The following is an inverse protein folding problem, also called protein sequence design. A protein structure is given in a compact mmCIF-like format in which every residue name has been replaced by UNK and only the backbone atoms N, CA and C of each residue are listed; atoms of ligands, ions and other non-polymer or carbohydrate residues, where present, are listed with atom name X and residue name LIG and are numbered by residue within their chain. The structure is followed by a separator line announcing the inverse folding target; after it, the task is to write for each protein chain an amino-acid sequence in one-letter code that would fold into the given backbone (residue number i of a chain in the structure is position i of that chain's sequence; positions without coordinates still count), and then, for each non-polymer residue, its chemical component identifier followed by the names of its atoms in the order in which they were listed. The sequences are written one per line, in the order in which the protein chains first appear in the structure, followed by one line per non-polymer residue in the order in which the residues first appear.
data_IF_707797165752
#
_entry.id   IF_707797165752
#
_cell.length_a   1.000
_cell.length_b   1.000
_cell.length_c   1.000
_cell.angle_alpha   90.00
_cell.angle_beta   90.00
_cell.angle_gamma   90.00
#
_symmetry.space_group_name_H-M   'P 1'
#
loop_
_entity.id
_entity.type
_entity.pdbx_description
1 polymer ?
#
# COMPACT_ATOMS: atom_id res chain seq x y z
N UNK A 1 9.34 21.95 -62.84
CA UNK A 1 8.93 20.96 -64.10
C UNK A 1 8.54 19.30 -62.75
N UNK A 2 7.27 18.88 -63.25
CA UNK A 2 6.14 18.66 -64.23
C UNK A 2 4.62 18.48 -62.87
N UNK A 3 3.62 18.97 -63.02
CA UNK A 3 2.25 18.98 -62.85
C UNK A 3 2.22 17.30 -63.37
N UNK A 4 1.12 16.75 -62.45
CA UNK A 4 0.05 16.01 -63.35
C UNK A 4 -1.40 15.61 -62.37
N UNK A 5 -2.20 16.97 -62.64
CA UNK A 5 -3.42 16.43 -62.45
C UNK A 5 -4.36 15.73 -63.35
N UNK A 6 -4.95 14.42 -62.26
CA UNK A 6 -6.17 13.87 -62.73
C UNK A 6 -7.77 13.65 -61.63
N UNK A 7 -8.37 14.50 -62.27
CA UNK A 7 -9.77 14.36 -62.18
C UNK A 7 -10.50 13.20 -61.80
N UNK A 8 -11.31 13.08 -60.81
CA UNK A 8 -13.28 13.07 -61.10
C UNK A 8 -13.59 11.74 -61.35
N UNK A 9 -14.37 10.92 -60.70
CA UNK A 9 -16.14 10.95 -61.18
C UNK A 9 -16.47 9.86 -59.77
N UNK A 10 -17.83 11.29 -59.43
CA UNK A 10 -18.61 10.75 -58.87
C UNK A 10 -19.82 9.91 -59.51
N UNK A 11 -20.15 9.31 -58.68
CA UNK A 11 -21.73 8.32 -59.03
C UNK A 11 -22.57 8.16 -57.61
N UNK A 12 -23.12 9.19 -57.53
CA UNK A 12 -24.52 8.63 -56.15
C UNK A 12 -25.63 7.55 -56.98
N UNK A 13 -25.96 7.22 -56.41
CA UNK A 13 -27.28 6.33 -56.28
C UNK A 13 -28.30 6.21 -55.15
N UNK A 14 -29.27 6.85 -55.20
CA UNK A 14 -30.36 7.08 -54.12
C UNK A 14 -31.54 5.87 -54.13
N UNK A 15 -32.15 5.33 -53.16
CA UNK A 15 -33.72 4.78 -53.01
C UNK A 15 -33.58 3.51 -52.10
N UNK A 16 -34.76 4.24 -50.86
CA UNK A 16 -35.84 3.68 -50.81
C UNK A 16 -35.90 2.67 -50.41
N UNK A 17 -36.62 2.55 -49.19
CA UNK A 17 -37.91 2.86 -48.28
C UNK A 17 -37.91 1.77 -46.87
N UNK A 18 -38.46 2.49 -45.90
CA UNK A 18 -39.84 2.81 -44.61
C UNK A 18 -40.70 1.29 -44.90
N UNK A 19 -40.77 1.36 -43.57
CA UNK A 19 -41.72 0.87 -42.70
C UNK A 19 -41.21 -0.88 -41.93
N UNK A 20 -41.64 -0.77 -40.43
CA UNK A 20 -42.84 -0.57 -39.83
C UNK A 20 -42.76 -0.30 -38.76
N UNK A 21 -43.69 0.41 -37.73
CA UNK A 21 -43.62 0.51 -36.46
C UNK A 21 -44.07 -0.68 -36.05
N UNK A 22 -43.98 -1.02 -34.74
CA UNK A 22 -44.75 -0.96 -33.15
C UNK A 22 -43.90 -1.99 -32.60
N UNK A 23 -44.05 -1.60 -31.07
CA UNK A 23 -43.88 -2.29 -29.95
C UNK A 23 -43.51 -1.57 -28.99
N UNK A 24 -44.60 -1.09 -27.85
CA UNK A 24 -44.63 -0.23 -26.67
C UNK A 24 -44.03 -1.51 -25.76
N UNK A 25 -43.00 -0.06 -24.99
CA UNK A 25 -43.17 0.67 -23.56
C UNK A 25 -43.58 -0.74 -22.59
N UNK A 26 -42.27 -1.08 -22.13
CA UNK A 26 -42.36 -1.03 -20.82
C UNK A 26 -40.98 -0.02 -19.99
N UNK A 27 -41.42 0.63 -19.68
CA UNK A 27 -40.41 1.53 -18.47
C UNK A 27 -39.34 0.75 -17.19
N UNK A 28 -38.42 0.17 -18.06
CA UNK A 28 -37.82 -0.51 -17.00
C UNK A 28 -36.64 0.31 -16.43
N UNK A 29 -36.47 1.83 -15.69
CA UNK A 29 -35.17 2.14 -15.01
C UNK A 29 -33.87 1.10 -15.35
N UNK A 30 -33.27 0.67 -16.09
CA UNK A 30 -32.08 0.19 -15.93
C UNK A 30 -31.42 1.15 -15.12
N UNK A 31 -31.12 1.12 -13.79
CA UNK A 31 -29.99 0.90 -13.24
C UNK A 31 -29.20 0.66 -14.31
N UNK A 32 -27.85 1.66 -13.98
CA UNK A 32 -26.80 1.80 -14.68
C UNK A 32 -25.75 1.04 -13.37
N UNK A 33 -25.85 -0.43 -13.53
CA UNK A 33 -24.79 -0.87 -12.83
C UNK A 33 -23.93 -1.02 -13.65
N UNK A 34 -22.99 -0.68 -13.24
CA UNK A 34 -21.67 -0.82 -14.50
C UNK A 34 -21.27 -2.41 -14.37
N UNK A 35 -20.84 -3.28 -15.73
CA UNK A 35 -20.92 -4.48 -15.26
C UNK A 35 -19.28 -4.53 -14.50
N UNK A 36 -19.52 -5.53 -13.42
CA UNK A 36 -18.65 -5.97 -12.83
C UNK A 36 -17.01 -5.92 -13.61
N UNK A 37 -16.16 -5.53 -13.44
CA UNK A 37 -15.02 -5.58 -14.15
C UNK A 37 -14.07 -6.78 -13.23
N UNK A 38 -14.11 -7.67 -14.34
CA UNK A 38 -13.67 -8.84 -13.85
C UNK A 38 -11.78 -9.04 -13.98
N UNK A 39 -11.04 -8.03 -14.68
CA UNK A 39 -9.83 -7.60 -14.41
C UNK A 39 -9.12 -6.35 -13.15
N UNK A 40 -8.39 -6.95 -12.35
CA UNK A 40 -7.66 -5.65 -11.34
C UNK A 40 -6.61 -5.67 -11.31
N UNK A 41 -6.06 -4.81 -11.17
CA UNK A 41 -4.61 -4.72 -10.68
C UNK A 41 -4.07 -3.94 -9.70
N UNK A 42 -4.03 -5.11 -8.73
CA UNK A 42 -3.38 -4.89 -7.46
C UNK A 42 -1.51 -4.94 -7.14
N UNK A 43 -1.19 -3.93 -6.62
CA UNK A 43 0.10 -3.05 -6.54
C UNK A 43 0.73 -3.76 -5.12
N UNK A 44 1.69 -3.75 -4.99
CA UNK A 44 2.35 -4.59 -3.89
C UNK A 44 4.08 -3.92 -2.95
N UNK A 45 4.12 -3.58 -2.36
CA UNK A 45 5.35 -3.84 -1.67
C UNK A 45 6.08 -4.91 -2.00
N UNK A 46 7.44 -5.47 -1.88
CA UNK A 46 8.52 -6.62 -2.00
C UNK A 46 8.75 -6.60 -0.46
N UNK A 47 7.69 -6.61 0.40
CA UNK A 47 8.07 -6.91 1.58
C UNK A 47 7.14 -8.05 2.46
N UNK A 48 6.57 -8.90 3.41
CA UNK A 48 6.29 -9.82 3.82
C UNK A 48 4.81 -9.05 4.22
N UNK A 49 4.42 -7.72 4.52
CA UNK A 49 2.86 -7.62 4.90
C UNK A 49 2.15 -7.19 3.49
N UNK A 50 3.02 -6.41 2.14
CA UNK A 50 2.51 -6.50 0.70
C UNK A 50 2.44 -7.70 -0.10
N UNK A 51 3.22 -8.71 0.59
CA UNK A 51 3.58 -9.86 -0.75
C UNK A 51 2.70 -11.02 -0.38
N UNK A 52 2.37 -11.43 1.19
CA UNK A 52 1.63 -12.57 1.72
C UNK A 52 0.65 -12.91 1.20
N UNK A 53 -0.61 -11.36 0.88
CA UNK A 53 -1.92 -11.76 0.93
C UNK A 53 -2.08 -12.47 -0.57
N UNK A 54 -0.95 -12.01 -1.81
CA UNK A 54 -0.80 -11.98 -2.65
C UNK A 54 -0.38 -13.78 -3.17
N UNK A 55 0.82 -13.87 -2.24
CA UNK A 55 0.78 -15.28 -2.42
C UNK A 55 0.12 -16.10 -1.92
N UNK A 56 -0.31 -15.92 -0.80
CA UNK A 56 -1.89 -17.24 -0.55
C UNK A 56 -3.13 -17.41 -1.42
N UNK A 57 -3.05 -16.20 -1.85
CA UNK A 57 -4.48 -15.80 -3.03
C UNK A 57 -4.14 -16.61 -4.14
N UNK A 58 -2.44 -16.80 -4.83
CA UNK A 58 -2.19 -17.50 -6.01
C UNK A 58 -2.22 -18.89 -5.57
N UNK A 59 -1.67 -19.01 -4.42
CA UNK A 59 -1.42 -20.86 -4.14
C UNK A 59 -2.80 -21.42 -3.96
N UNK A 60 -3.89 -20.41 -3.20
CA UNK A 60 -4.97 -20.96 -2.86
C UNK A 60 -6.28 -20.65 -4.28
N UNK A 61 -5.77 -20.14 -5.17
CA UNK A 61 -6.57 -19.83 -6.19
C UNK A 61 -7.53 -19.08 -5.93
N UNK A 62 -7.55 -18.22 -4.71
CA UNK A 62 -8.67 -17.11 -4.16
C UNK A 62 -9.27 -16.72 -5.34
N UNK A 63 -8.15 -15.93 -6.22
CA UNK A 63 -8.58 -15.27 -7.25
C UNK A 63 -9.76 -15.50 -7.86
N UNK A 64 -9.29 -17.04 -8.90
CA UNK A 64 -10.17 -17.70 -9.43
C UNK A 64 -11.24 -17.67 -9.13
N UNK A 65 -11.22 -18.37 -7.56
CA UNK A 65 -12.55 -18.63 -6.69
C UNK A 65 -13.44 -17.37 -6.94
N UNK A 66 -13.04 -16.04 -6.81
CA UNK A 66 -13.87 -15.31 -6.73
C UNK A 66 -14.22 -14.66 -8.07
N UNK A 67 -13.41 -15.35 -9.34
CA UNK A 67 -14.00 -14.85 -10.63
C UNK A 67 -13.18 -13.58 -11.13
N UNK A 68 -12.25 -13.40 -10.44
CA UNK A 68 -10.84 -12.20 -10.95
C UNK A 68 -9.72 -12.55 -11.70
N UNK A 69 -9.90 -11.82 -12.66
CA UNK A 69 -8.12 -11.85 -13.02
C UNK A 69 -7.42 -10.69 -12.71
N UNK A 70 -6.39 -11.19 -11.92
CA UNK A 70 -5.49 -9.80 -11.09
C UNK A 70 -3.94 -10.09 -11.92
N UNK A 71 -3.33 -8.77 -11.92
CA UNK A 71 -2.16 -8.07 -12.32
C UNK A 71 -1.71 -7.64 -10.76
N UNK A 72 -0.70 -8.30 -10.56
CA UNK A 72 -0.20 -7.74 -9.12
C UNK A 72 1.52 -6.86 -9.90
N UNK A 73 1.67 -5.85 -10.14
CA UNK A 73 2.95 -5.60 -9.97
C UNK A 73 3.34 -5.19 -8.67
N UNK A 74 4.93 -5.02 -8.69
CA UNK A 74 5.59 -4.33 -7.63
C UNK A 74 6.13 -3.18 -7.33
N UNK A 75 5.70 -2.36 -6.55
CA UNK A 75 6.25 -0.87 -6.26
C UNK A 75 7.26 -1.03 -5.45
N UNK A 76 7.87 -0.21 -5.20
CA UNK A 76 8.84 0.37 -4.38
C UNK A 76 9.00 1.06 -3.28
N UNK A 77 7.72 1.54 -2.99
CA UNK A 77 7.00 2.44 -1.57
C UNK A 77 5.44 2.38 -1.74
N UNK A 78 4.94 3.28 -0.83
CA UNK A 78 3.06 3.42 -0.85
C UNK A 78 3.00 4.57 -1.61
N UNK A 79 3.74 5.86 -1.44
CA UNK A 79 3.41 6.66 -2.10
C UNK A 79 3.43 6.65 -3.93
N UNK A 80 4.31 6.01 -4.51
CA UNK A 80 4.07 5.50 -5.96
C UNK A 80 2.97 4.49 -6.15
N UNK A 81 2.25 3.97 -4.98
CA UNK A 81 0.98 3.21 -5.22
C UNK A 81 0.21 4.19 -5.24
N UNK A 82 0.00 5.29 -3.91
CA UNK A 82 -1.27 6.03 -4.33
C UNK A 82 -1.34 6.57 -5.33
N UNK A 83 0.14 7.38 -6.33
CA UNK A 83 0.04 7.78 -7.39
C UNK A 83 -0.57 6.98 -8.87
N UNK A 84 -0.19 5.41 -8.25
CA UNK A 84 -0.59 4.86 -9.62
C UNK A 84 -1.93 5.28 -9.65
N UNK A 85 -2.63 4.79 -8.18
CA UNK A 85 -4.19 4.65 -7.81
C UNK A 85 -5.02 6.06 -8.53
N UNK A 86 -4.23 7.28 -8.41
CA UNK A 86 -4.49 8.67 -8.78
C UNK A 86 -4.94 8.63 -10.25
N UNK A 87 -3.87 8.19 -10.92
CA UNK A 87 -3.63 8.09 -12.27
C UNK A 87 -4.68 6.91 -12.94
N UNK A 88 -5.53 5.84 -12.36
CA UNK A 88 -6.34 4.35 -12.77
C UNK A 88 -5.62 3.67 -13.87
N UNK A 89 -3.69 3.95 -12.81
CA UNK A 89 -2.99 2.54 -13.41
C UNK A 89 -2.91 1.37 -12.43
N UNK A 90 -3.84 1.69 -11.28
CA UNK A 90 -3.25 0.89 -10.21
C UNK A 90 -5.30 0.53 -9.78
N UNK A 91 -5.88 -0.25 -9.87
CA UNK A 91 -7.40 -0.44 -8.80
C UNK A 91 -7.00 -0.42 -7.57
N UNK A 92 -6.46 -1.12 -6.93
CA UNK A 92 -5.82 -1.90 -5.95
C UNK A 92 -4.60 -1.73 -5.24
N UNK A 93 -3.89 -1.16 -3.97
CA UNK A 93 -2.09 -1.61 -3.35
C UNK A 93 -2.46 -1.60 -2.20
N UNK A 94 -1.09 -1.44 -1.30
CA UNK A 94 -0.56 -2.13 -0.36
C UNK A 94 -0.09 -0.66 0.13
N UNK A 95 -0.50 -0.49 1.18
CA UNK A 95 0.57 0.77 1.46
C UNK A 95 0.82 0.50 3.15
N UNK A 96 2.53 0.89 3.28
CA UNK A 96 2.52 0.97 4.99
C UNK A 96 2.58 2.13 6.07
N UNK A 97 2.45 2.05 6.78
CA UNK A 97 2.17 3.36 8.05
C UNK A 97 2.23 4.73 8.14
N UNK A 98 3.41 4.81 6.82
CA UNK A 98 4.12 6.24 7.09
C UNK A 98 3.58 6.98 5.69
N UNK A 99 2.80 6.03 4.87
CA UNK A 99 2.08 6.57 3.48
C UNK A 99 0.50 6.44 4.35
N UNK A 100 -0.17 6.44 5.33
CA UNK A 100 -1.35 6.47 5.36
C UNK A 100 -1.71 8.03 5.58
N UNK A 101 -0.97 9.04 5.76
CA UNK A 101 -1.47 10.74 5.59
C UNK A 101 -1.62 11.26 4.29
N UNK A 102 -1.72 10.09 2.65
CA UNK A 102 -2.18 10.14 1.85
C UNK A 102 -3.58 9.78 1.62
N UNK A 103 -4.68 8.63 2.53
CA UNK A 103 -5.90 8.63 2.19
C UNK A 103 -6.29 9.59 3.23
N UNK A 104 -5.49 9.90 4.44
CA UNK A 104 -6.03 11.25 5.48
C UNK A 104 -6.44 11.97 4.47
N UNK A 105 -5.78 12.74 3.39
CA UNK A 105 -6.06 13.55 2.50
C UNK A 105 -6.70 13.39 1.56
N UNK A 106 -7.63 12.30 1.80
CA UNK A 106 -8.53 11.74 0.44
C UNK A 106 -7.74 11.29 -1.02
N UNK A 107 -6.49 10.82 -0.82
CA UNK A 107 -5.80 10.55 -2.46
C UNK A 107 -6.76 8.88 -2.67
N UNK A 108 -6.60 7.93 -1.27
CA UNK A 108 -7.55 7.09 -1.81
C UNK A 108 -8.04 6.30 -0.74
N UNK A 109 -9.18 5.33 -0.78
CA UNK A 109 -9.60 4.57 0.21
C UNK A 109 -8.92 3.44 1.06
N UNK A 110 -9.20 3.47 1.94
CA UNK A 110 -8.48 2.10 3.17
C UNK A 110 -9.71 1.19 2.67
N UNK A 111 -9.20 0.35 2.20
CA UNK A 111 -10.35 -1.00 2.16
C UNK A 111 -10.44 -2.11 2.85
N UNK A 112 -9.02 -2.36 4.08
CA UNK A 112 -8.69 -2.78 4.73
C UNK A 112 -7.37 -2.28 5.61
N UNK A 113 -7.52 -2.58 6.88
CA UNK A 113 -6.34 -2.85 7.76
C UNK A 113 -5.72 -4.15 7.04
N UNK A 114 -4.52 -4.16 7.21
CA UNK A 114 -3.49 -5.22 6.93
C UNK A 114 -2.85 -6.14 8.10
N UNK A 115 -1.80 -5.15 9.09
CA UNK A 115 -1.27 -5.40 9.65
C UNK A 115 -1.22 -4.33 10.79
N UNK A 116 -0.50 -4.47 12.31
CA UNK A 116 0.41 -3.43 12.82
C UNK A 116 1.57 -4.13 12.84
N UNK A 117 2.51 -3.29 12.23
CA UNK A 117 3.78 -3.16 12.11
C UNK A 117 4.52 -3.07 12.96
N UNK A 118 6.04 -3.42 13.04
CA UNK A 118 7.34 -3.15 14.10
C UNK A 118 8.50 -3.80 13.35
N UNK A 119 8.68 -3.46 11.77
CA UNK A 119 9.82 -3.42 10.86
C UNK A 119 10.51 -2.67 10.43
N UNK A 120 10.04 -1.26 11.13
CA UNK A 120 10.93 -0.18 10.93
C UNK A 120 11.83 0.03 11.62
N UNK A 121 13.13 0.38 11.26
CA UNK A 121 14.30 0.82 12.03
C UNK A 121 14.70 2.24 11.63
N UNK A 122 15.28 2.97 12.42
CA UNK A 122 16.69 3.98 12.42
C UNK A 122 18.09 3.23 12.52
N UNK A 123 19.19 3.09 11.22
CA UNK A 123 19.91 2.49 11.60
C UNK A 123 20.85 3.48 11.14
N UNK A 124 21.93 3.29 11.85
CA UNK A 124 23.44 4.14 11.85
C UNK A 124 24.73 3.33 11.19
N UNK A 125 25.55 3.72 10.73
CA UNK A 125 27.29 3.73 10.58
C UNK A 125 27.79 3.08 12.17
N UNK A 126 28.76 2.41 11.91
CA UNK A 126 29.61 2.32 13.35
C UNK A 126 29.75 3.29 13.57
N UNK A 127 29.93 3.69 15.28
CA UNK A 127 30.35 5.26 15.63
C UNK A 127 29.46 5.86 16.21
N UNK A 128 28.45 5.38 15.59
CA UNK A 128 27.22 6.57 15.78
C UNK A 128 25.86 5.84 16.87
N UNK A 129 26.01 5.91 18.35
CA UNK A 129 25.17 5.34 18.84
C UNK A 129 23.67 5.60 19.78
N UNK A 130 23.26 6.91 18.98
CA UNK A 130 22.20 7.10 19.44
C UNK A 130 21.69 8.15 18.71
N UNK A 131 20.50 8.59 18.94
CA UNK A 131 19.81 9.59 17.93
C UNK A 131 19.93 11.24 17.52
N UNK A 132 20.72 11.35 18.65
CA UNK A 132 21.35 12.68 19.29
C UNK A 132 22.65 12.90 18.44
N UNK A 133 23.65 11.56 18.33
CA UNK A 133 24.59 11.75 17.03
C UNK A 133 24.50 11.92 15.74
N UNK A 134 23.19 12.22 15.38
CA UNK A 134 22.68 11.88 13.79
C UNK A 134 23.01 13.39 13.99
N UNK A 135 23.20 14.62 14.61
CA UNK A 135 23.21 16.33 14.35
C UNK A 135 23.74 16.48 13.26
N UNK A 136 23.43 16.68 12.52
CA UNK A 136 24.39 17.35 11.48
C UNK A 136 24.90 16.04 9.86
N UNK A 137 24.34 15.05 10.53
CA UNK A 137 24.63 13.84 9.79
C UNK A 137 23.82 13.61 8.43
N UNK A 138 24.00 12.62 7.48
CA UNK A 138 23.67 12.54 6.36
C UNK A 138 22.57 11.41 6.67
N UNK A 139 21.16 11.59 6.78
CA UNK A 139 20.70 10.55 7.02
C UNK A 139 19.06 10.59 5.04
N UNK A 140 19.60 9.39 5.15
CA UNK A 140 18.60 8.90 3.95
C UNK A 140 17.15 8.22 4.51
N UNK A 141 16.36 8.26 3.76
CA UNK A 141 14.97 8.01 3.81
C UNK A 141 13.86 8.15 2.24
N UNK A 142 13.50 7.14 2.31
CA UNK A 142 12.08 7.12 1.10
C UNK A 142 11.17 8.03 1.87
N UNK A 143 10.84 9.63 1.28
CA UNK A 143 10.81 9.92 1.75
C UNK A 143 8.87 10.09 1.70
N UNK A 144 8.01 10.19 2.77
CA UNK A 144 6.78 9.85 2.71
C UNK A 144 6.23 8.30 3.11
N UNK A 145 7.38 7.67 3.79
CA UNK A 145 6.91 6.58 4.20
C UNK A 145 7.18 5.69 5.43
N UNK A 146 7.29 4.53 6.06
CA UNK A 146 7.34 4.24 7.44
C UNK A 146 9.08 4.66 7.89
N UNK A 147 9.97 4.21 6.99
CA UNK A 147 11.53 4.95 7.20
C UNK A 147 11.06 6.44 7.58
N UNK A 148 10.63 7.34 6.61
CA UNK A 148 11.06 8.45 7.32
C UNK A 148 10.13 8.79 8.60
N UNK A 149 8.77 8.05 8.73
CA UNK A 149 8.17 7.85 9.90
C UNK A 149 8.79 7.92 10.98
N UNK A 150 9.25 6.33 11.11
CA UNK A 150 10.32 6.11 12.27
C UNK A 150 11.56 6.95 12.59
N UNK A 151 12.23 8.05 11.59
CA UNK A 151 13.40 9.09 11.75
C UNK A 151 12.52 10.23 12.30
N UNK A 152 11.44 10.36 12.15
CA UNK A 152 11.00 11.84 12.19
C UNK A 152 10.42 11.48 14.07
N UNK A 153 9.82 10.42 14.27
CA UNK A 153 9.49 9.53 15.77
C UNK A 153 10.68 9.49 16.47
N UNK A 154 11.74 9.13 15.92
CA UNK A 154 13.57 9.24 16.66
C UNK A 154 13.47 10.67 17.20
N UNK A 155 13.98 11.28 16.29
CA UNK A 155 14.23 12.94 16.29
C UNK A 155 13.28 13.45 17.48
N UNK A 156 11.83 13.76 17.87
CA UNK A 156 11.03 14.11 18.32
C UNK A 156 11.29 13.73 19.47
N UNK A 157 11.38 12.23 19.84
CA UNK A 157 11.71 11.50 20.89
C UNK A 157 12.87 12.30 21.73
N UNK A 158 14.09 12.21 20.65
CA UNK A 158 15.43 13.41 21.03
C UNK A 158 15.75 14.80 21.35
N UNK A 159 14.32 15.13 21.30
CA UNK A 159 14.39 16.39 21.52
C UNK A 159 15.18 17.23 19.74
N UNK A 160 14.90 16.82 18.80
CA UNK A 160 15.48 17.12 17.72
C UNK A 160 14.49 16.93 16.68
N UNK A 161 14.72 17.52 15.49
CA UNK A 161 14.02 17.92 14.62
C UNK A 161 14.54 17.77 13.46
N UNK A 162 13.82 17.50 12.22
CA UNK A 162 14.29 17.48 10.40
C UNK A 162 15.33 17.96 10.08
N UNK A 163 15.26 19.13 10.85
CA UNK A 163 16.20 20.47 11.02
C UNK A 163 17.79 20.10 10.65
N UNK A 164 17.49 19.33 12.33
CA UNK A 164 18.74 19.14 12.97
C UNK A 164 19.74 18.17 12.25
N UNK A 165 19.35 17.19 11.32
CA UNK A 165 20.06 16.28 10.13
C UNK A 165 20.19 16.96 8.41
N UNK A 166 20.66 16.52 7.98
CA UNK A 166 20.71 16.71 6.41
C UNK A 166 19.87 15.31 5.97
N UNK A 167 19.07 15.26 6.00
CA UNK A 167 18.01 14.69 5.31
C UNK A 167 17.99 14.35 3.47
N UNK A 168 18.74 12.99 3.02
CA UNK A 168 18.15 12.81 1.76
C UNK A 168 17.00 11.97 1.34
N UNK A 169 16.27 12.43 0.74
CA UNK A 169 15.31 11.53 0.05
C UNK A 169 15.75 10.58 -1.16
N UNK A 170 15.54 9.37 -1.04
CA UNK A 170 16.24 8.52 -1.94
C UNK A 170 14.95 7.24 -1.94
N UNK A 171 15.03 6.59 -2.99
CA UNK A 171 14.59 5.34 -3.44
C UNK A 171 14.87 4.27 -2.21
N UNK A 172 14.50 3.03 -1.74
CA UNK A 172 14.64 2.25 -0.81
C UNK A 172 16.14 1.24 -1.05
N UNK A 173 15.80 0.93 -2.34
CA UNK A 173 16.96 0.22 -2.45
C UNK A 173 18.30 1.07 -2.95
N UNK A 174 18.32 2.18 -3.36
CA UNK A 174 19.59 3.73 -3.44
C UNK A 174 20.13 3.54 -2.16
N UNK A 175 19.07 3.74 -1.16
CA UNK A 175 19.55 3.63 0.55
C UNK A 175 19.98 2.59 0.75
N UNK A 176 19.96 1.24 0.21
CA UNK A 176 20.12 -0.40 0.78
C UNK A 176 22.27 0.39 -0.06
N UNK A 177 22.39 0.56 -1.08
CA UNK A 177 23.73 0.67 -1.88
C UNK A 177 23.90 1.97 -1.30
N UNK A 178 23.65 3.36 -0.52
CA UNK A 178 24.93 4.50 -0.15
C UNK A 178 24.61 4.21 0.71
N UNK A 179 23.99 3.16 1.82
CA UNK A 179 24.63 3.00 3.15
C UNK A 179 25.44 2.26 3.67
N UNK A 180 25.18 0.82 2.67
CA UNK A 180 26.60 -0.22 2.84
C UNK A 180 28.00 0.62 1.81
N UNK A 181 27.83 1.56 0.86
CA UNK A 181 29.09 2.58 0.71
C UNK A 181 29.41 3.37 1.72
N UNK A 182 29.06 4.12 2.39
CA UNK A 182 28.83 4.78 3.86
C UNK A 182 28.81 6.28 2.79
N UNK A 183 28.03 6.40 2.12
CA UNK A 183 27.66 7.87 1.23
C UNK A 183 26.63 8.42 2.57
N UNK A 184 25.88 7.65 3.37
CA UNK A 184 25.43 8.39 4.26
C UNK A 184 25.49 7.55 5.59
N UNK A 185 25.19 8.48 6.69
CA UNK A 185 25.56 8.11 8.07
C UNK A 185 24.35 7.54 8.58
N UNK A 186 23.26 7.77 8.28
CA UNK A 186 21.66 6.52 8.82
C UNK A 186 20.90 6.42 7.66
N UNK A 187 20.00 6.04 8.04
CA UNK A 187 19.04 5.74 7.00
C UNK A 187 17.62 5.48 8.16
N UNK A 188 16.13 5.50 8.10
CA UNK A 188 15.15 4.85 8.60
C UNK A 188 14.94 3.97 6.82
N UNK A 189 14.54 2.39 7.38
CA UNK A 189 13.88 1.25 6.53
C UNK A 189 13.33 0.39 7.08
N UNK A 190 12.53 -0.51 6.23
CA UNK A 190 11.97 -1.45 6.83
C UNK A 190 12.74 -3.14 6.34
N UNK A 191 12.34 -3.62 7.03
CA UNK A 191 12.65 -5.31 6.67
C UNK A 191 11.82 -5.62 5.40
N UNK A 192 12.34 -6.22 4.57
CA UNK A 192 13.55 -7.13 4.44
C UNK A 192 14.77 -6.41 4.12
N UNK A 193 14.35 -4.89 3.44
CA UNK A 193 15.63 -4.13 3.26
C UNK A 193 16.88 -4.22 4.21
N UNK A 194 16.40 -3.83 5.32
CA UNK A 194 17.52 -3.84 6.96
C UNK A 194 17.89 -4.88 6.84
N UNK A 195 17.58 -6.55 6.43
CA UNK A 195 18.54 -7.57 6.74
C UNK A 195 19.80 -7.89 5.25
N UNK A 196 19.28 -6.88 4.00
CA UNK A 196 20.71 -6.62 3.33
C UNK A 196 21.18 -6.09 4.09
N UNK A 197 20.99 -5.12 4.59
CA UNK A 197 21.86 -3.74 4.66
C UNK A 197 22.71 -4.69 6.15
N UNK A 198 22.39 -5.15 7.25
CA UNK A 198 22.84 -6.25 7.93
C UNK A 198 24.10 -7.23 7.35
N UNK A 199 23.33 -8.26 6.31
CA UNK A 199 24.48 -8.71 5.50
C UNK A 199 25.52 -8.19 5.13
N UNK A 200 25.51 -6.42 4.88
CA UNK A 200 26.82 -5.49 3.89
C UNK A 200 27.40 -5.25 5.34
N UNK A 201 26.67 -4.68 6.23
CA UNK A 201 27.56 -3.90 7.04
C UNK A 201 26.97 -4.17 8.55
N UNK A 202 27.53 -5.56 8.49
CA UNK A 202 27.15 -5.94 10.21
C UNK A 202 27.58 -5.56 11.73
N UNK A 203 28.17 -4.10 11.47
CA UNK A 203 28.98 -3.79 12.56
C UNK A 203 27.88 -2.25 12.91
N UNK A 204 26.73 -2.42 11.52
CA UNK A 204 25.91 -1.34 12.16
C UNK A 204 25.18 -1.54 13.39
N UNK A 205 24.43 0.02 13.56
CA UNK A 205 23.57 0.20 15.17
C UNK A 205 22.63 0.26 14.57
N UNK A 206 20.97 -0.19 15.40
CA UNK A 206 19.85 0.05 15.25
C UNK A 206 19.52 1.50 16.55
N UNK A 207 19.29 2.17 16.24
CA UNK A 207 18.97 3.26 16.89
C UNK A 207 17.92 3.65 17.42
N UNK A 208 16.80 3.54 16.74
CA UNK A 208 15.21 3.26 17.19
C UNK A 208 14.83 1.93 16.03
N UNK A 209 13.62 1.45 17.09
CA UNK A 209 12.47 0.66 15.84
C UNK A 209 10.90 1.10 16.42
N UNK A 210 9.83 0.87 15.92
CA UNK A 210 8.63 1.00 16.40
C UNK A 210 8.04 0.21 17.47
N UNK A 211 9.15 -0.24 18.42
CA UNK A 211 8.84 -0.91 19.68
C UNK A 211 8.72 0.10 20.66
N UNK A 212 9.47 1.44 19.99
CA UNK A 212 9.76 2.42 20.96
C UNK A 212 8.77 3.57 20.86
N UNK A 213 8.19 3.55 20.03
CA UNK A 213 6.83 4.09 19.89
C UNK A 213 5.01 3.65 19.83
N UNK A 214 5.33 2.58 20.31
CA UNK A 214 3.99 1.58 20.13
C UNK A 214 2.68 2.30 21.22
N UNK A 215 3.08 3.29 22.38
CA UNK A 215 2.00 3.94 23.21
C UNK A 215 2.14 5.40 22.72
N UNK A 216 2.59 5.64 21.44
CA UNK A 216 2.76 6.96 20.65
C UNK A 216 1.64 6.98 19.35
N UNK A 217 1.74 5.91 18.72
CA UNK A 217 1.38 5.67 17.62
C UNK A 217 0.87 4.42 17.09
N UNK A 218 -0.44 3.99 16.75
CA UNK A 218 -0.32 2.47 15.77
C UNK A 218 0.36 2.54 14.42
N UNK A 219 1.46 1.79 14.18
CA UNK A 219 1.71 0.84 12.92
C UNK A 219 1.02 0.41 11.56
N UNK A 220 -0.38 1.37 11.77
CA UNK A 220 -1.40 0.33 10.95
C UNK A 220 -1.05 0.54 9.60
N UNK A 221 -0.92 -0.49 8.99
CA UNK A 221 -0.44 -0.83 7.26
C UNK A 221 -1.59 -1.23 6.71
N UNK A 222 -2.01 -0.88 5.17
CA UNK A 222 -3.12 -1.28 4.85
C UNK A 222 -3.46 -1.63 3.21
N UNK A 223 -4.32 -2.31 2.89
CA UNK A 223 -4.76 -2.53 1.56
C UNK A 223 -5.84 -0.77 1.11
N UNK A 224 -5.23 -0.10 -0.10
CA UNK A 224 -6.18 0.61 -0.52
C UNK A 224 -6.54 0.37 -2.14
N UNK A 225 -7.76 1.53 -2.13
CA UNK A 225 -8.01 1.13 -3.54
C UNK A 225 -8.67 2.80 -4.01
N UNK A 226 -8.38 2.85 -5.31
CA UNK A 226 -8.73 4.34 -5.93
C UNK A 226 -9.67 4.58 -5.56
N UNK A 227 -10.34 5.84 -5.11
CA UNK A 227 -11.51 6.41 -4.65
C UNK A 227 -12.38 6.09 -6.18
N UNK A 228 -12.26 6.54 -7.06
CA UNK A 228 -12.99 6.21 -8.11
C UNK A 228 -13.59 4.43 -8.76
N UNK A 229 -12.69 3.69 -8.28
CA UNK A 229 -12.68 2.16 -8.90
C UNK A 229 -13.60 1.94 -7.67
N UNK A 230 -13.50 2.19 -6.38
CA UNK A 230 -14.46 1.51 -5.40
C UNK A 230 -15.71 1.89 -5.23
N UNK A 231 -15.80 3.14 -6.03
CA UNK A 231 -17.15 3.81 -6.01
C UNK A 231 -17.73 3.17 -7.05
N UNK A 232 -17.24 3.28 -8.22
CA UNK A 232 -18.17 2.81 -9.80
C UNK A 232 -17.94 1.09 -9.48
N UNK A 233 -17.46 0.30 -8.94
CA UNK A 233 -17.48 -1.18 -8.93
C UNK A 233 -17.49 -1.44 -7.41
N UNK A 234 -18.82 -1.85 -6.98
CA UNK A 234 -18.82 -1.94 -5.42
C UNK A 234 -18.58 -3.56 -5.39
N UNK A 235 -18.88 -4.32 -6.03
CA UNK A 235 -19.10 -5.93 -6.39
C UNK A 235 -18.26 -6.07 -6.53
N UNK A 236 -16.68 -5.75 -7.80
CA UNK A 236 -15.82 -6.10 -7.76
C UNK A 236 -15.03 -5.77 -6.53
N UNK A 237 -15.73 -4.80 -5.97
CA UNK A 237 -14.55 -4.15 -4.82
C UNK A 237 -14.81 -5.26 -3.14
N UNK A 238 -15.80 -5.83 -3.33
CA UNK A 238 -16.56 -6.93 -2.62
C UNK A 238 -15.67 -8.33 -2.56
N UNK A 239 -15.66 -8.55 -3.88
CA UNK A 239 -15.10 -9.66 -4.77
C UNK A 239 -13.53 -9.65 -3.87
N UNK A 240 -12.31 -8.54 -4.49
CA UNK A 240 -11.47 -8.79 -3.68
C UNK A 240 -11.07 -8.42 -2.68
N UNK A 241 -12.63 -7.99 -1.58
CA UNK A 241 -12.82 -8.16 -0.23
C UNK A 241 -12.29 -9.77 0.07
N UNK A 242 -13.33 -10.32 -0.26
CA UNK A 242 -13.19 -11.77 -0.18
C UNK A 242 -12.15 -11.95 0.01
N UNK A 243 -11.54 -12.06 -1.49
CA UNK A 243 -9.66 -12.56 -1.42
C UNK A 243 -9.03 -12.29 -0.37
N UNK A 244 -9.03 -11.11 0.45
CA UNK A 244 -8.06 -10.79 1.46
C UNK A 244 -8.37 -11.03 2.69
N UNK A 245 -10.12 -11.38 3.22
CA UNK A 245 -10.71 -11.77 4.30
C UNK A 245 -10.40 -13.25 4.25
N UNK A 246 -10.38 -14.27 3.25
CA UNK A 246 -9.67 -15.39 3.10
C UNK A 246 -8.05 -15.59 3.27
N UNK A 247 -7.41 -14.60 2.74
CA UNK A 247 -5.50 -14.44 2.21
C UNK A 247 -5.45 -14.11 4.45
N UNK A 248 -6.21 -13.10 4.41
CA UNK A 248 -5.56 -12.67 6.42
C UNK A 248 -6.05 -14.03 7.25
N UNK A 249 -7.33 -14.63 6.88
CA UNK A 249 -7.38 -15.70 7.93
C UNK A 249 -6.11 -17.15 7.66
N UNK A 250 -6.12 -17.12 6.66
CA UNK A 250 -4.94 -18.04 6.22
C UNK A 250 -3.72 -17.69 6.52
N UNK A 251 -3.23 -16.92 6.70
CA UNK A 251 -2.30 -16.14 7.21
C UNK A 251 -1.81 -15.84 8.51
N UNK A 252 -2.59 -15.37 9.17
CA UNK A 252 -2.79 -15.35 10.51
C UNK A 252 -3.20 -17.04 11.50
N UNK A 253 -3.42 -17.74 10.41
CA UNK A 253 -3.34 -19.50 11.04
C UNK A 253 -2.52 -19.90 10.86
N UNK A 254 -1.40 -19.76 9.90
CA UNK A 254 -0.64 -20.57 9.22
C UNK A 254 0.65 -19.83 8.70
N UNK A 255 0.92 -19.08 9.81
CA UNK A 255 2.04 -18.44 9.49
C UNK A 255 3.42 -18.42 9.01
N UNK A 256 4.07 -19.68 9.33
CA UNK A 256 4.84 -20.37 8.49
C UNK A 256 4.86 -20.77 7.12
N UNK A 257 3.70 -21.92 6.84
CA UNK A 257 3.96 -21.86 5.53
C UNK A 257 3.48 -20.59 4.60
N UNK A 258 2.95 -19.47 5.28
CA UNK A 258 2.75 -18.36 4.39
C UNK A 258 3.90 -17.54 4.16
N UNK A 259 4.95 -17.35 5.18
CA UNK A 259 6.01 -17.27 5.16
C UNK A 259 7.32 -18.27 3.73
N UNK A 260 6.98 -19.20 3.83
CA UNK A 260 7.58 -20.44 2.26
C UNK A 260 6.72 -20.04 1.13
N UNK A 261 5.43 -19.55 1.47
CA UNK A 261 4.75 -19.02 0.20
C UNK A 261 5.42 -17.50 -0.44
N UNK A 262 5.58 -17.04 0.57
CA UNK A 262 5.86 -15.31 0.36
C UNK A 262 7.58 -15.02 -0.08
N UNK A 263 8.16 -16.17 0.55
CA UNK A 263 9.57 -16.54 0.14
C UNK A 263 9.60 -16.83 -1.42
N UNK A 264 8.82 -17.63 -1.83
CA UNK A 264 8.82 -17.97 -3.71
C UNK A 264 8.06 -16.87 -3.99
N UNK A 265 7.65 -16.29 -3.59
CA UNK A 265 6.67 -15.22 -4.63
C UNK A 265 7.78 -14.12 -4.16
N UNK A 266 8.24 -13.86 -3.91
CA UNK A 266 9.78 -12.54 -3.62
C UNK A 266 10.68 -13.16 -4.34
N UNK A 267 11.05 -14.33 -4.40
CA UNK A 267 12.67 -15.13 -4.40
C UNK A 267 13.41 -14.67 -3.57
N UNK A 268 13.36 -14.41 -1.97
CA UNK A 268 13.80 -14.10 -1.28
C UNK A 268 14.68 -15.42 -0.33
N UNK A 269 15.42 -15.51 0.30
CA UNK A 269 15.82 -16.68 1.16
C UNK A 269 14.71 -16.77 2.62
N UNK A 270 14.05 -17.88 2.66
CA UNK A 270 13.47 -18.47 3.86
C UNK A 270 13.61 -17.21 5.09
N UNK A 271 14.83 -17.27 5.68
CA UNK A 271 15.40 -16.45 6.96
C UNK A 271 15.34 -14.92 6.75
N UNK A 272 15.43 -14.09 5.66
CA UNK A 272 15.19 -13.11 5.38
C UNK A 272 13.61 -12.74 5.49
N UNK A 273 12.89 -13.52 5.36
CA UNK A 273 11.07 -13.13 5.36
C UNK A 273 10.68 -14.08 6.20
N UNK A 274 11.66 -14.80 7.05
CA UNK A 274 10.89 -15.31 8.49
C UNK A 274 11.14 -13.96 9.42
N UNK A 275 12.33 -13.30 9.13
CA UNK A 275 12.78 -12.28 9.82
C UNK A 275 11.94 -10.72 9.72
N UNK A 276 11.54 -10.87 8.44
CA UNK A 276 10.52 -9.74 7.97
C UNK A 276 8.89 -10.00 8.86
N UNK A 277 8.56 -11.18 9.20
CA UNK A 277 7.21 -11.84 9.07
C UNK A 277 7.09 -11.90 10.97
N UNK A 278 8.00 -11.53 11.67
CA UNK A 278 8.49 -11.89 12.66
C UNK A 278 8.21 -10.08 13.49
N UNK A 279 8.56 -9.35 12.36
CA UNK A 279 8.48 -8.28 12.51
C UNK A 279 6.58 -7.50 12.49
N UNK A 280 5.05 -8.20 12.45
CA UNK A 280 4.25 -8.13 12.45
C UNK A 280 3.37 -8.52 12.96
N UNK A 281 2.24 -8.11 13.84
CA UNK A 281 1.39 -9.02 14.08
C UNK A 281 0.14 -8.86 13.38
N UNK A 282 -0.46 -10.24 12.80
CA UNK A 282 -1.66 -10.45 11.80
C UNK A 282 -2.41 -10.95 12.73
N UNK A 283 -4.08 -10.23 12.11
CA UNK A 283 -5.19 -10.68 12.68
C UNK A 283 -6.22 -11.33 11.29
N UNK A 284 -6.79 -12.26 12.13
CA UNK A 284 -7.71 -12.49 11.19
C UNK A 284 -8.54 -11.64 10.97
N UNK A 285 -9.92 -11.84 9.35
CA UNK A 285 -10.55 -11.09 9.10
C UNK A 285 -11.72 -10.92 10.42
N UNK A 286 -11.76 -11.37 11.55
CA UNK A 286 -13.32 -12.07 12.19
C UNK A 286 -12.63 -11.05 13.30
N UNK A 287 -11.24 -10.97 13.50
CA UNK A 287 -10.72 -10.42 14.68
C UNK A 287 -10.54 -8.45 14.20
N UNK A 288 -10.49 -8.65 12.71
CA UNK A 288 -10.45 -6.89 12.27
C UNK A 288 -11.93 -6.42 12.43
N UNK A 289 -13.05 -7.23 12.05
CA UNK A 289 -14.22 -7.39 12.46
C UNK A 289 -14.75 -6.53 13.61
N UNK A 290 -14.18 -7.52 14.66
CA UNK A 290 -14.36 -6.80 15.71
C UNK A 290 -13.38 -5.63 16.48
N UNK A 291 -12.11 -5.40 16.07
CA UNK A 291 -11.94 -4.56 16.34
C UNK A 291 -12.28 -3.07 15.60
N UNK A 292 -12.83 -3.22 14.27
CA UNK A 292 -13.63 -2.33 13.63
C UNK A 292 -15.11 -1.68 14.41
N UNK A 293 -15.65 -3.23 15.27
CA UNK A 293 -16.76 -2.46 15.71
C UNK A 293 -16.62 -2.11 17.16
N UNK A 294 -15.55 -2.44 17.73
CA UNK A 294 -15.36 -1.74 19.24
C UNK A 294 -14.93 -0.51 19.17
N UNK A 295 -14.25 -0.07 17.72
CA UNK A 295 -13.81 1.28 17.49
C UNK A 295 -11.80 1.24 17.42
N UNK A 296 -11.64 0.40 17.51
CA UNK A 296 -9.65 0.03 18.20
C UNK A 296 -9.16 0.45 16.71
N UNK A 297 -9.64 -0.12 15.33
CA UNK A 297 -8.65 0.86 14.40
C UNK A 297 -9.18 2.26 13.71
N UNK A 298 -10.70 2.44 14.17
CA UNK A 298 -10.58 4.16 14.25
C UNK A 298 -9.88 4.55 15.40
N UNK A 299 -9.77 4.40 16.23
CA UNK A 299 -8.49 5.20 17.08
C UNK A 299 -7.09 5.41 16.63
N UNK A 300 -7.04 3.59 15.85
CA UNK A 300 -5.55 3.61 15.35
C UNK A 300 -5.31 4.64 14.20
N UNK A 301 -6.43 4.92 13.60
CA UNK A 301 -6.61 5.64 11.98
C UNK A 301 -6.35 7.33 12.66
N UNK A 302 -6.89 7.65 13.88
CA UNK A 302 -7.13 8.63 14.33
C UNK A 302 -5.82 9.18 15.01
N UNK A 303 -4.99 8.55 15.81
CA UNK A 303 -3.55 8.49 16.43
C UNK A 303 -2.46 9.20 15.10
N UNK A 304 -2.56 8.05 13.75
CA UNK A 304 -1.85 8.44 13.12
C UNK A 304 -2.33 9.45 12.37
N UNK A 305 -3.46 10.17 12.35
CA UNK A 305 -3.58 11.19 11.78
C UNK A 305 -3.28 12.38 12.38
N UNK A 306 -2.92 12.35 13.83
CA UNK A 306 -2.70 13.57 14.91
C UNK A 306 -1.27 13.42 14.90
N UNK A 307 -0.74 12.18 14.21
CA UNK A 307 1.03 12.45 14.21
C UNK A 307 1.31 12.80 12.83
N UNK A 308 0.70 12.79 11.66
CA UNK A 308 1.17 13.07 10.64
C UNK A 308 0.70 14.76 10.34
N UNK A 309 -0.44 15.48 11.67
CA UNK A 309 -0.87 16.65 11.48
C UNK A 309 0.46 17.21 11.96
N UNK A 310 1.15 16.92 13.33
CA UNK A 310 2.38 17.43 14.04
C UNK A 310 3.60 17.12 13.41
N UNK A 311 3.53 16.21 12.26
CA UNK A 311 4.88 15.90 11.42
C UNK A 311 4.75 16.90 10.58
N UNK A 312 3.36 17.72 9.70
CA UNK A 312 3.41 18.69 8.68
C UNK A 312 3.07 17.96 7.49
N UNK A 313 2.55 16.85 7.42
CA UNK A 313 2.40 16.23 6.49
C UNK A 313 1.14 16.00 5.52
N UNK A 314 0.41 16.56 6.55
CA UNK A 314 -1.25 16.95 6.52
C UNK A 314 -1.42 18.13 7.48
N UNK A 315 -2.33 18.86 6.60
CA UNK A 315 -2.80 20.02 7.18
C UNK A 315 -4.06 19.93 7.80
N UNK A 316 -5.10 19.52 7.08
CA UNK A 316 -6.66 19.19 7.58
C UNK A 316 -6.93 17.68 7.54
N UNK A 317 -6.90 16.46 8.19
CA UNK A 317 -6.85 14.90 7.66
C UNK A 317 -8.44 15.08 7.84
N UNK A 318 -8.88 14.24 6.78
CA UNK A 318 -10.31 13.43 6.59
C UNK A 318 -10.77 12.93 8.26
N UNK A 319 -11.42 12.75 8.31
CA UNK A 319 -12.30 11.42 9.74
C UNK A 319 -11.44 10.59 9.12
N UNK A 320 -11.46 9.71 9.79
CA UNK A 320 -11.17 7.72 9.21
C UNK A 320 -12.25 7.37 8.58
N UNK A 321 -13.60 7.45 9.17
CA UNK A 321 -15.30 6.88 8.65
C UNK A 321 -14.94 7.67 7.06
N UNK A 322 -14.33 8.62 6.49
CA UNK A 322 -14.44 8.95 5.22
C UNK A 322 -13.52 8.33 4.07
N UNK A 323 -12.61 8.19 4.76
CA UNK A 323 -11.17 7.27 4.43
C UNK A 323 -11.37 5.96 4.06
N UNK A 324 -12.17 5.12 5.15
CA UNK A 324 -11.51 4.04 5.51
C UNK A 324 -13.02 2.91 5.09
N UNK A 325 -13.49 2.17 4.23
CA UNK A 325 -14.31 1.52 3.86
C UNK A 325 -14.61 0.21 5.10
N UNK A 326 -14.99 0.59 5.72
CA UNK A 326 -15.21 -0.40 7.02
C UNK A 326 -16.33 -1.18 6.70
N UNK A 327 -17.58 -0.62 6.20
CA UNK A 327 -18.84 -1.23 5.75
C UNK A 327 -18.43 -2.50 4.79
N UNK A 328 -17.81 -1.48 3.87
CA UNK A 328 -17.49 -2.67 2.62
C UNK A 328 -16.75 -3.88 3.01
N UNK A 329 -15.99 -3.37 3.80
CA UNK A 329 -15.04 -4.78 4.52
C UNK A 329 -15.63 -5.83 5.54
N UNK A 330 -16.27 -5.58 6.38
CA UNK A 330 -17.62 -6.30 6.90
C UNK A 330 -18.47 -6.92 6.46
N UNK A 331 -19.06 -6.52 5.10
CA UNK A 331 -19.93 -7.24 4.28
C UNK A 331 -19.73 -8.30 3.36
N UNK A 332 -18.38 -8.12 3.15
CA UNK A 332 -17.48 -9.20 2.02
C UNK A 332 -17.20 -10.55 3.25
N UNK A 333 -17.31 -10.43 4.42
CA UNK A 333 -17.45 -11.57 5.37
C UNK A 333 -18.70 -12.16 5.22
N UNK A 334 -20.23 -11.60 4.89
CA UNK A 334 -21.92 -12.02 4.85
C UNK A 334 -21.60 -12.83 3.56
#
# INVERSE_FOLDING_TARGET
MKKMIFKCAAVAIAAVAALALTGCSSGGSAEAGGAAKDEVTFGYIADFNGASVHAIAQELKLWDKYGLKVKTPVFTNGPLQIQALGTEDLDFGYIGPGAMWLPAKGEAKVVSVNATGNGDRVIAQAGINSIADLKGKKVAVPEGTSGDMILNLALQKAGMTMDDVEKVAMDPATIVAAFASKQVDAAGLWYPLISTVEKQVPDMNILASNKDFVDEVAFASGFVGANKFVEENPETTKKVLQVVREALDYRAKNLEATIELTAKMMKLDLETVKVDAGNGTYYTAEELDSKIADGTVGSWLTGMNEYFVGAGKVTDPKDPKDYFTSELFTEAGK
#
